data_IF_330670188127
#
_entry.id   IF_330670188127
#
_cell.length_a   1.000
_cell.length_b   1.000
_cell.length_c   1.000
_cell.angle_alpha   90.00
_cell.angle_beta   90.00
_cell.angle_gamma   90.00
#
_symmetry.space_group_name_H-M   'P 1'
#
loop_
_entity.id
_entity.type
_entity.pdbx_description
1 polymer ?
#
# COMPACT_ATOMS: atom_id res chain seq x y z
N UNK A 1 39.80 -37.21 12.63
CA UNK A 1 38.13 -37.43 12.89
C UNK A 1 37.34 -36.72 12.12
N UNK A 2 36.83 -36.47 11.28
CA UNK A 2 35.94 -35.83 10.81
C UNK A 2 34.99 -35.37 11.88
N UNK A 3 34.49 -33.97 12.09
CA UNK A 3 33.60 -33.36 12.77
C UNK A 3 32.72 -33.37 12.03
N UNK A 4 31.51 -33.40 13.10
CA UNK A 4 29.93 -33.51 12.37
C UNK A 4 29.77 -32.00 11.70
N UNK A 5 28.96 -32.55 10.70
CA UNK A 5 28.43 -31.05 9.82
C UNK A 5 27.30 -30.33 10.95
N UNK A 6 27.84 -29.42 11.46
CA UNK A 6 27.08 -28.75 12.45
C UNK A 6 26.36 -27.66 11.73
N UNK A 7 25.42 -28.34 10.57
CA UNK A 7 24.77 -26.97 9.87
C UNK A 7 23.26 -27.38 9.78
N UNK A 8 22.50 -26.48 10.93
CA UNK A 8 21.37 -26.90 10.71
C UNK A 8 20.21 -25.54 11.68
N UNK A 9 18.62 -25.66 11.23
CA UNK A 9 18.29 -24.70 11.55
C UNK A 9 17.39 -24.90 12.99
N UNK A 10 16.98 -24.22 14.07
CA UNK A 10 16.49 -24.79 15.42
C UNK A 10 15.21 -24.16 15.34
N UNK A 11 14.71 -24.39 16.20
CA UNK A 11 12.61 -24.42 16.49
C UNK A 11 12.85 -22.75 16.33
N UNK A 12 13.45 -22.08 16.72
CA UNK A 12 13.45 -20.48 17.09
C UNK A 12 13.50 -19.64 15.44
N UNK A 13 14.05 -20.09 14.63
CA UNK A 13 14.93 -19.86 13.34
C UNK A 13 15.99 -19.37 13.44
N UNK A 14 17.11 -19.74 14.12
CA UNK A 14 18.42 -19.78 14.11
C UNK A 14 18.65 -20.31 13.53
N UNK A 15 20.14 -20.26 12.80
CA UNK A 15 20.82 -21.18 11.49
C UNK A 15 22.37 -20.93 12.48
N UNK A 16 22.47 -22.45 12.68
CA UNK A 16 23.50 -23.02 13.52
C UNK A 16 24.69 -23.35 12.43
N UNK A 17 25.66 -22.95 12.84
CA UNK A 17 26.91 -23.58 11.77
C UNK A 17 28.43 -23.36 12.51
N UNK A 18 29.35 -24.10 11.89
CA UNK A 18 30.55 -24.04 12.08
C UNK A 18 31.69 -23.59 10.71
N UNK A 19 30.77 -23.18 9.67
CA UNK A 19 31.19 -22.75 8.41
C UNK A 19 32.38 -23.30 7.68
N UNK A 20 32.86 -24.97 8.50
CA UNK A 20 33.74 -25.35 8.03
C UNK A 20 33.22 -26.46 6.49
N UNK A 21 32.15 -26.00 5.87
CA UNK A 21 31.35 -26.73 4.66
C UNK A 21 31.86 -26.38 3.33
N UNK A 22 32.25 -25.09 3.26
CA UNK A 22 32.61 -24.45 2.09
C UNK A 22 34.33 -23.46 2.28
N UNK A 23 34.48 -23.39 1.44
CA UNK A 23 35.94 -22.19 1.33
C UNK A 23 35.62 -20.91 1.30
N UNK A 24 36.38 -20.29 3.06
CA UNK A 24 35.93 -19.41 3.28
C UNK A 24 36.55 -18.74 4.14
N UNK A 25 36.25 -17.45 4.50
CA UNK A 25 36.62 -16.66 5.97
C UNK A 25 36.56 -17.69 7.40
N UNK A 26 35.39 -18.11 7.81
CA UNK A 26 35.19 -19.10 8.41
C UNK A 26 36.07 -20.22 8.36
N UNK A 27 36.68 -21.20 7.10
CA UNK A 27 37.72 -21.72 7.57
C UNK A 27 38.98 -21.46 7.39
N UNK A 28 39.34 -20.16 7.15
CA UNK A 28 40.84 -20.01 6.89
C UNK A 28 40.85 -19.33 8.37
N UNK A 29 39.73 -18.94 9.47
CA UNK A 29 39.96 -18.37 10.37
C UNK A 29 40.44 -20.03 11.54
N UNK A 30 39.40 -20.73 11.26
CA UNK A 30 39.38 -22.11 12.06
C UNK A 30 40.85 -22.87 11.62
N UNK A 31 41.26 -22.86 10.74
CA UNK A 31 42.83 -23.37 10.39
C UNK A 31 43.66 -22.81 11.03
N UNK A 32 43.10 -21.37 10.42
CA UNK A 32 44.53 -20.63 12.18
C UNK A 32 44.49 -21.00 13.29
N UNK A 33 43.50 -20.59 13.87
CA UNK A 33 42.80 -20.76 15.01
C UNK A 33 43.81 -22.26 15.64
N UNK A 34 43.77 -23.13 14.48
CA UNK A 34 43.99 -24.82 15.06
C UNK A 34 45.66 -24.94 15.05
N UNK A 35 46.43 -23.47 14.57
CA UNK A 35 47.56 -23.41 14.80
C UNK A 35 47.83 -22.68 16.14
N UNK A 36 47.13 -22.23 17.05
CA UNK A 36 46.95 -21.70 18.42
C UNK A 36 46.66 -22.95 18.93
N UNK A 37 46.68 -24.04 18.80
CA UNK A 37 46.07 -25.31 19.47
C UNK A 37 44.43 -25.05 20.14
N UNK A 38 43.88 -24.51 19.79
CA UNK A 38 42.45 -24.24 19.74
C UNK A 38 41.73 -25.61 19.23
N UNK A 39 40.81 -26.46 20.68
CA UNK A 39 40.07 -27.45 19.76
C UNK A 39 38.95 -27.73 19.47
N UNK A 40 38.60 -26.71 19.16
CA UNK A 40 36.84 -26.03 18.60
C UNK A 40 37.03 -25.22 17.76
N UNK A 41 36.06 -24.88 16.68
CA UNK A 41 35.95 -23.86 15.80
C UNK A 41 35.16 -22.98 16.72
N UNK A 42 35.03 -22.17 15.65
CA UNK A 42 34.26 -20.81 15.87
C UNK A 42 32.63 -21.47 15.83
N UNK A 43 31.63 -20.77 16.47
CA UNK A 43 30.44 -20.94 16.37
C UNK A 43 29.74 -19.94 15.71
N UNK A 44 28.83 -20.24 14.56
CA UNK A 44 28.25 -18.90 14.39
C UNK A 44 26.61 -19.43 14.62
N UNK A 45 26.12 -18.24 14.90
CA UNK A 45 24.52 -18.23 15.10
C UNK A 45 23.74 -17.57 14.32
N UNK A 46 23.48 -17.69 13.49
CA UNK A 46 23.12 -16.30 12.60
C UNK A 46 20.87 -16.39 12.40
N UNK A 47 20.44 -15.11 12.33
CA UNK A 47 19.09 -15.25 12.20
C UNK A 47 18.45 -14.35 11.44
N UNK A 48 17.33 -14.30 10.42
CA UNK A 48 16.89 -13.85 9.30
C UNK A 48 15.42 -13.03 10.03
N UNK A 49 15.44 -11.55 9.83
CA UNK A 49 14.17 -11.26 10.53
C UNK A 49 13.86 -9.78 9.68
N UNK A 50 12.60 -9.06 9.46
CA UNK A 50 12.30 -7.91 8.38
C UNK A 50 12.57 -6.95 8.91
N UNK A 51 12.70 -5.96 9.06
CA UNK A 51 12.93 -4.44 9.59
C UNK A 51 12.81 -3.37 8.21
N UNK A 52 11.41 -2.76 9.03
CA UNK A 52 11.01 -2.11 7.63
C UNK A 52 10.61 -2.50 6.61
N UNK A 53 10.12 -3.61 6.14
CA UNK A 53 10.02 -4.23 4.94
C UNK A 53 11.04 -4.63 4.22
N UNK A 54 12.63 -4.95 4.66
CA UNK A 54 13.75 -4.99 4.30
C UNK A 54 13.67 -6.59 4.81
N UNK A 55 14.52 -7.52 4.19
CA UNK A 55 15.22 -8.45 4.55
C UNK A 55 16.21 -8.14 5.40
N UNK A 56 17.08 -8.40 6.50
CA UNK A 56 17.66 -8.61 7.26
C UNK A 56 18.58 -9.80 7.91
N UNK A 57 19.64 -9.86 8.39
CA UNK A 57 20.51 -11.02 9.19
C UNK A 57 21.28 -10.60 10.00
N UNK A 58 21.10 -11.12 11.01
CA UNK A 58 22.01 -10.96 12.42
C UNK A 58 22.81 -12.62 12.33
N UNK A 59 24.11 -12.14 12.58
CA UNK A 59 25.16 -13.43 12.73
C UNK A 59 26.11 -12.97 14.24
N UNK A 60 25.73 -13.84 14.92
CA UNK A 60 26.49 -13.69 16.49
C UNK A 60 27.86 -15.09 15.81
N UNK A 61 29.02 -14.85 16.05
CA UNK A 61 30.47 -15.57 15.82
C UNK A 61 30.84 -15.48 17.06
N UNK A 62 31.25 -16.81 17.65
CA UNK A 62 32.47 -17.20 19.41
C UNK A 62 33.33 -18.16 18.86
N UNK A 63 34.54 -17.07 18.66
CA UNK A 63 35.93 -17.90 19.22
C UNK A 63 35.50 -18.40 20.32
N UNK A 64 35.69 -19.71 20.67
CA UNK A 64 35.87 -19.75 22.51
C UNK A 64 36.92 -19.89 23.11
N UNK A 65 36.61 -19.86 24.40
CA UNK A 65 37.93 -19.82 25.34
C UNK A 65 39.16 -20.70 24.86
N UNK A 66 40.60 -20.15 25.14
CA UNK A 66 41.45 -20.88 24.59
C UNK A 66 41.68 -22.17 25.72
N UNK A 67 41.30 -23.29 25.38
CA UNK A 67 41.98 -24.09 26.16
C UNK A 67 43.01 -24.24 27.40
N UNK A 68 44.23 -24.12 26.78
CA UNK A 68 45.65 -23.51 27.78
C UNK A 68 45.61 -22.70 27.99
N UNK A 69 45.48 -21.20 27.56
CA UNK A 69 45.67 -20.08 28.15
C UNK A 69 44.59 -19.76 28.71
N UNK A 70 44.42 -18.93 29.85
CA UNK A 70 43.11 -18.47 30.37
C UNK A 70 43.26 -16.92 30.26
N UNK A 71 44.27 -16.33 30.09
CA UNK A 71 44.31 -15.04 29.60
C UNK A 71 44.04 -14.66 27.80
N UNK A 72 44.03 -15.78 27.57
CA UNK A 72 42.97 -15.32 25.63
C UNK A 72 41.62 -15.59 26.12
N UNK A 73 40.91 -14.19 26.94
CA UNK A 73 39.35 -14.48 26.89
C UNK A 73 38.69 -15.06 25.23
N UNK A 74 37.62 -15.40 25.12
CA UNK A 74 36.57 -15.72 24.10
C UNK A 74 36.78 -14.73 23.10
N UNK A 75 36.27 -14.52 22.10
CA UNK A 75 36.11 -13.43 20.97
C UNK A 75 34.51 -13.56 20.27
N UNK A 76 33.79 -12.56 20.89
CA UNK A 76 32.02 -12.23 20.64
C UNK A 76 32.60 -11.47 19.27
N UNK A 77 31.39 -11.93 18.25
CA UNK A 77 31.30 -10.74 16.85
C UNK A 77 30.08 -10.72 16.39
N UNK A 78 29.36 -9.80 16.32
CA UNK A 78 27.83 -9.81 16.36
C UNK A 78 28.24 -8.57 14.93
N UNK A 79 27.33 -9.24 13.67
CA UNK A 79 27.28 -8.23 12.46
C UNK A 79 26.18 -8.58 12.49
N UNK A 80 25.58 -7.30 11.15
CA UNK A 80 23.88 -7.22 10.77
C UNK A 80 24.44 -7.02 9.26
N UNK A 81 23.54 -7.66 8.30
CA UNK A 81 24.09 -7.73 7.35
C UNK A 81 22.50 -7.94 6.32
N UNK A 82 22.33 -7.88 5.31
CA UNK A 82 21.25 -8.33 4.67
C UNK A 82 20.96 -9.67 3.99
N UNK A 83 22.66 -10.52 3.64
CA UNK A 83 22.13 -12.21 3.41
C UNK A 83 22.72 -13.31 4.79
N UNK A 84 22.45 -14.06 4.77
CA UNK A 84 23.11 -14.81 5.72
C UNK A 84 24.70 -14.90 5.71
N UNK A 85 24.70 -15.09 4.34
CA UNK A 85 26.32 -15.96 3.90
C UNK A 85 27.02 -14.97 3.78
N UNK A 86 27.06 -14.05 3.36
CA UNK A 86 28.08 -12.75 3.11
C UNK A 86 28.11 -12.12 4.75
N UNK A 87 26.94 -12.38 5.58
CA UNK A 87 27.16 -11.91 6.77
C UNK A 87 28.66 -12.72 7.69
N UNK A 88 27.82 -14.23 7.50
CA UNK A 88 28.97 -15.20 8.15
C UNK A 88 30.61 -15.02 7.72
N UNK A 89 30.52 -14.26 6.58
CA UNK A 89 31.89 -14.11 6.35
C UNK A 89 32.57 -13.16 6.66
N UNK A 90 31.76 -12.14 6.68
CA UNK A 90 32.17 -10.77 7.66
C UNK A 90 32.69 -10.93 8.83
N UNK A 91 31.58 -12.07 9.54
CA UNK A 91 31.48 -12.37 10.76
C UNK A 91 33.24 -12.92 11.22
N UNK A 92 33.26 -13.91 10.46
CA UNK A 92 34.70 -14.73 10.20
C UNK A 92 36.02 -13.47 10.16
N UNK A 93 35.92 -12.60 8.97
CA UNK A 93 36.52 -11.85 8.74
C UNK A 93 37.19 -10.34 9.86
N UNK A 94 35.88 -9.91 10.36
CA UNK A 94 35.91 -9.52 11.87
C UNK A 94 36.96 -9.98 12.90
N UNK A 95 36.36 -11.42 13.10
CA UNK A 95 37.09 -12.53 14.21
C UNK A 95 38.77 -12.79 13.75
N UNK A 96 39.26 -12.72 12.43
CA UNK A 96 40.46 -12.64 11.85
C UNK A 96 40.84 -11.63 12.37
N UNK A 97 40.47 -10.39 12.05
CA UNK A 97 40.59 -8.70 12.52
C UNK A 97 41.22 -8.79 14.01
N UNK A 98 40.01 -9.38 14.68
CA UNK A 98 40.22 -9.16 16.29
C UNK A 98 41.41 -9.77 16.50
N UNK A 99 41.17 -11.03 16.24
CA UNK A 99 42.26 -11.92 17.01
C UNK A 99 43.70 -12.11 16.86
N UNK A 100 44.00 -10.87 15.74
CA UNK A 100 45.38 -10.90 15.17
C UNK A 100 46.05 -9.44 16.10
N UNK A 101 44.57 -8.93 16.51
CA UNK A 101 44.91 -7.53 17.47
C UNK A 101 45.37 -7.81 18.62
N UNK A 102 44.46 -8.57 19.07
CA UNK A 102 44.60 -9.22 20.61
C UNK A 102 45.69 -10.09 20.97
N UNK A 103 46.88 -10.27 19.76
CA UNK A 103 47.77 -11.13 19.97
C UNK A 103 48.82 -10.82 18.74
N UNK A 104 48.95 -9.50 18.68
CA UNK A 104 49.94 -9.52 17.86
C UNK A 104 51.59 -10.06 17.59
N UNK A 105 52.03 -10.01 18.67
CA UNK A 105 53.56 -10.80 18.89
C UNK A 105 53.03 -12.38 18.49
N UNK A 106 52.52 -13.16 19.14
CA UNK A 106 51.85 -14.19 18.70
C UNK A 106 52.01 -14.82 17.09
N UNK A 107 50.59 -13.82 16.67
CA UNK A 107 50.38 -13.80 15.31
C UNK A 107 51.54 -13.60 13.99
N UNK A 108 52.59 -12.69 14.44
CA UNK A 108 53.36 -12.17 13.73
C UNK A 108 54.67 -13.54 13.20
N UNK A 109 54.14 -14.80 14.46
CA UNK A 109 55.01 -16.27 14.08
C UNK A 109 54.59 -16.97 12.92
N UNK A 110 53.00 -16.25 12.41
CA UNK A 110 52.55 -17.62 11.44
C UNK A 110 51.63 -16.50 10.49
N UNK A 111 50.97 -17.24 9.32
CA UNK A 111 50.76 -16.58 8.00
C UNK A 111 49.42 -15.43 8.55
N UNK A 112 48.87 -16.08 9.33
CA UNK A 112 47.48 -14.93 9.37
C UNK A 112 48.05 -13.95 10.38
N UNK A 113 49.09 -13.48 10.47
CA UNK A 113 49.86 -12.18 11.19
C UNK A 113 49.97 -10.94 9.76
N UNK A 114 49.97 -11.83 8.40
CA UNK A 114 50.07 -10.85 7.48
C UNK A 114 48.52 -10.78 6.93
N UNK A 115 47.41 -11.36 7.52
CA UNK A 115 46.37 -10.43 7.34
C UNK A 115 45.58 -9.19 7.91
N UNK A 116 44.95 -8.40 6.62
CA UNK A 116 45.07 -6.86 6.74
C UNK A 116 44.42 -7.12 8.24
N UNK A 117 44.29 -5.93 8.91
CA UNK A 117 43.79 -5.76 9.95
C UNK A 117 42.84 -4.22 9.97
N UNK A 118 42.16 -3.78 11.27
CA UNK A 118 41.29 -2.83 11.29
C UNK A 118 42.05 -1.58 11.08
N UNK A 119 43.36 -1.45 10.90
CA UNK A 119 44.00 0.02 10.97
C UNK A 119 45.20 -0.30 10.62
N UNK A 120 45.43 0.50 8.82
CA UNK A 120 46.70 0.06 8.33
C UNK A 120 47.97 1.14 9.14
N UNK A 121 47.33 1.83 9.65
CA UNK A 121 48.39 2.30 10.23
C UNK A 121 48.78 2.39 11.73
N UNK A 122 47.77 1.24 12.48
CA UNK A 122 48.41 0.83 13.90
C UNK A 122 50.05 0.29 13.69
N UNK A 123 50.69 0.80 14.95
CA UNK A 123 51.86 0.15 15.01
C UNK A 123 52.30 -1.55 15.17
N UNK A 124 50.92 -2.16 15.59
CA UNK A 124 51.23 -3.51 15.85
C UNK A 124 51.12 -4.49 14.12
N UNK A 125 50.20 -3.59 13.12
CA UNK A 125 50.39 -3.93 11.88
C UNK A 125 52.15 -3.69 11.27
N UNK A 126 52.57 -2.54 11.75
CA UNK A 126 53.94 -2.33 11.35
C UNK A 126 55.26 -3.27 12.05
N UNK A 127 54.37 -4.08 13.29
CA UNK A 127 55.54 -5.06 14.09
C UNK A 127 55.71 -5.95 12.88
N UNK A 128 54.16 -6.89 13.04
CA UNK A 128 53.65 -7.94 12.13
C UNK A 128 54.91 -8.01 10.91
N UNK A 129 54.00 -6.70 10.15
CA UNK A 129 54.78 -6.19 8.67
C UNK A 129 57.06 -6.70 8.74
N UNK A 130 57.35 -6.04 10.00
CA UNK A 130 58.31 -5.98 9.94
C UNK A 130 59.30 -7.10 10.43
N UNK A 131 58.73 -8.42 11.11
CA UNK A 131 59.10 -9.33 11.68
C UNK A 131 58.90 -10.76 10.54
N UNK A 132 58.16 -10.34 9.30
CA UNK A 132 58.30 -11.23 8.33
C UNK A 132 59.41 -12.29 7.88
N UNK A 133 60.56 -12.28 8.13
CA UNK A 133 61.88 -12.85 7.85
C UNK A 133 61.48 -14.26 7.54
N UNK A 134 61.08 -14.85 9.23
CA UNK A 134 61.16 -16.06 9.14
C UNK A 134 59.81 -16.73 7.94
N UNK A 135 58.82 -16.41 8.06
CA UNK A 135 57.94 -16.55 7.36
C UNK A 135 58.04 -16.51 6.22
N UNK A 136 59.36 -15.90 5.83
CA UNK A 136 59.69 -16.16 4.06
C UNK A 136 60.98 -16.95 3.64
N UNK A 137 61.24 -17.57 4.97
CA UNK A 137 62.16 -18.70 5.58
C UNK A 137 61.46 -19.72 5.88
N UNK A 138 61.63 -20.51 6.68
CA UNK A 138 61.17 -21.90 7.61
C UNK A 138 59.84 -21.96 6.57
N UNK A 139 58.70 -21.25 7.22
CA UNK A 139 57.52 -20.91 6.41
C UNK A 139 57.15 -20.68 5.01
N UNK A 140 57.78 -20.64 4.30
CA UNK A 140 57.85 -19.79 2.60
C UNK A 140 56.59 -20.58 2.03
N UNK A 141 56.50 -21.71 1.70
CA UNK A 141 55.45 -22.45 1.18
C UNK A 141 53.98 -22.46 2.05
N UNK A 142 54.05 -22.61 3.45
CA UNK A 142 52.63 -22.46 4.34
C UNK A 142 52.20 -21.02 3.88
N UNK A 143 53.39 -19.91 4.38
CA UNK A 143 52.84 -18.26 4.05
C UNK A 143 52.19 -18.21 2.62
N UNK A 144 53.18 -18.47 1.51
CA UNK A 144 52.77 -18.36 0.32
C UNK A 144 51.30 -18.90 -0.25
N UNK A 145 51.23 -19.98 0.45
CA UNK A 145 50.25 -20.31 0.11
C UNK A 145 48.85 -20.07 1.26
N UNK A 146 48.77 -20.09 2.14
CA UNK A 146 47.66 -19.20 3.16
C UNK A 146 47.48 -17.46 2.73
N UNK A 147 48.40 -16.94 2.15
CA UNK A 147 48.13 -15.84 1.66
C UNK A 147 47.53 -15.68 0.35
N UNK A 148 47.86 -16.54 -0.84
CA UNK A 148 47.32 -16.71 -1.60
C UNK A 148 45.18 -17.50 -1.84
N UNK A 149 45.36 -18.51 -0.37
CA UNK A 149 44.25 -18.75 -0.11
C UNK A 149 42.74 -17.78 0.87
N UNK A 150 43.92 -16.99 1.16
CA UNK A 150 43.17 -15.22 1.75
C UNK A 150 42.78 -14.63 0.54
N UNK A 151 43.56 -14.48 -0.54
CA UNK A 151 43.53 -13.36 -1.30
C UNK A 151 42.13 -13.99 -2.47
N UNK A 152 42.39 -15.19 -2.65
CA UNK A 152 41.08 -16.31 -3.26
C UNK A 152 39.53 -15.75 -2.27
N UNK A 153 39.99 -16.00 -1.05
CA UNK A 153 38.68 -15.57 -0.57
C UNK A 153 38.25 -14.71 -0.56
N UNK A 154 38.69 -13.34 -0.08
CA UNK A 154 39.43 -12.29 -0.28
C UNK A 154 38.22 -11.65 -1.77
N UNK A 155 38.59 -12.34 -2.82
CA UNK A 155 37.87 -12.12 -3.84
C UNK A 155 36.34 -12.31 -4.37
N UNK A 156 36.38 -13.79 -4.29
CA UNK A 156 35.11 -13.87 -3.79
C UNK A 156 33.98 -13.54 -2.91
N UNK A 157 34.55 -13.14 -1.53
CA UNK A 157 33.89 -11.83 -0.66
C UNK A 157 33.54 -10.68 -1.10
N UNK A 158 34.53 -10.11 -1.94
CA UNK A 158 34.45 -9.08 -2.76
C UNK A 158 32.79 -8.94 -3.41
N UNK A 159 33.31 -9.90 -4.41
CA UNK A 159 31.97 -10.34 -5.47
C UNK A 159 30.51 -10.90 -4.77
N UNK A 160 30.76 -11.35 -3.56
CA UNK A 160 29.09 -11.72 -3.26
C UNK A 160 28.73 -10.21 -2.43
N UNK A 161 29.50 -9.02 -2.01
CA UNK A 161 28.92 -8.32 -1.68
C UNK A 161 28.56 -6.96 -2.33
N UNK A 162 29.40 -7.24 -3.55
CA UNK A 162 29.10 -6.58 -5.17
C UNK A 162 27.52 -7.12 -5.63
N UNK A 163 27.04 -8.26 -5.30
CA UNK A 163 26.02 -8.93 -6.08
C UNK A 163 24.76 -8.38 -5.03
N UNK A 164 25.33 -8.66 -3.68
CA UNK A 164 24.29 -8.50 -2.87
C UNK A 164 24.40 -6.71 -2.79
N UNK A 165 24.73 -5.91 -3.51
CA UNK A 165 24.46 -4.44 -3.33
C UNK A 165 23.71 -3.87 -4.62
N UNK A 166 23.88 -4.72 -5.66
CA UNK A 166 23.51 -4.77 -6.83
C UNK A 166 21.55 -5.35 -6.83
N UNK A 167 21.47 -6.38 -6.14
CA UNK A 167 19.66 -6.79 -5.91
C UNK A 167 19.32 -5.50 -5.08
N UNK A 168 20.20 -5.36 -4.28
CA UNK A 168 19.47 -4.45 -2.88
C UNK A 168 19.14 -2.56 -4.20
N UNK A 169 19.90 -2.96 -4.53
CA UNK A 169 19.63 -1.30 -5.51
C UNK A 169 19.27 -1.92 -6.51
N UNK A 170 18.75 -2.81 -6.82
CA UNK A 170 17.16 -3.34 -8.22
C UNK A 170 16.05 -3.06 -7.58
N UNK A 171 16.01 -4.05 -5.83
CA UNK A 171 14.88 -3.79 -5.44
C UNK A 171 14.23 -2.48 -4.74
N UNK A 172 15.36 -1.20 -4.39
CA UNK A 172 15.30 -0.10 -3.84
C UNK A 172 14.63 0.61 -5.16
N UNK A 173 15.15 0.87 -6.47
CA UNK A 173 14.54 1.17 -7.34
C UNK A 173 13.32 0.39 -8.17
N UNK A 174 13.05 -0.79 -7.86
CA UNK A 174 11.34 -0.92 -8.17
C UNK A 174 10.45 -0.36 -7.06
N UNK A 175 10.41 -0.30 -6.17
CA UNK A 175 10.14 0.06 -5.09
C UNK A 175 9.42 1.54 -5.51
N UNK A 176 10.90 2.50 -6.10
CA UNK A 176 10.98 3.73 -6.05
C UNK A 176 9.93 3.60 -7.31
N UNK A 177 10.19 3.32 -8.69
CA UNK A 177 9.12 3.24 -9.73
C UNK A 177 7.78 2.84 -9.07
N UNK A 178 7.42 2.60 -8.39
CA UNK A 178 5.92 1.81 -7.88
C UNK A 178 5.44 3.24 -7.13
N UNK A 179 6.11 3.76 -5.82
CA UNK A 179 5.43 4.53 -5.42
C UNK A 179 6.23 5.74 -6.16
N UNK A 180 6.67 6.39 -7.01
CA UNK A 180 6.63 7.59 -8.65
C UNK A 180 5.36 6.86 -8.72
N UNK A 181 4.55 6.16 -9.59
CA UNK A 181 3.45 5.60 -10.14
C UNK A 181 2.50 5.96 -9.33
N UNK A 182 2.62 5.74 -7.82
CA UNK A 182 1.21 5.71 -6.99
C UNK A 182 1.21 7.25 -6.46
N UNK A 183 1.76 8.31 -6.30
CA UNK A 183 2.06 9.64 -6.51
C UNK A 183 1.22 9.73 -7.88
N UNK A 184 1.85 9.99 -8.62
CA UNK A 184 0.94 10.09 -10.06
C UNK A 184 -0.68 9.56 -10.12
N UNK A 185 -0.88 8.66 -9.60
CA UNK A 185 -2.34 8.46 -9.46
C UNK A 185 -3.23 9.33 -8.09
N UNK A 186 -2.71 9.39 -7.18
CA UNK A 186 -2.93 9.96 -5.63
C UNK A 186 -3.18 11.53 -7.17
N UNK A 187 -2.06 12.18 -7.50
CA UNK A 187 -2.73 13.79 -7.97
C UNK A 187 -3.84 13.55 -8.71
N UNK A 188 -3.85 12.72 -10.04
CA UNK A 188 -5.10 12.34 -10.76
C UNK A 188 -6.53 12.19 -9.99
N UNK A 189 -6.46 11.56 -8.95
CA UNK A 189 -7.31 11.53 -8.00
C UNK A 189 -7.85 12.62 -7.31
N UNK A 190 -6.45 13.58 -7.04
CA UNK A 190 -7.38 14.77 -6.32
C UNK A 190 -7.66 15.61 -6.93
N UNK A 191 -7.18 15.76 -8.38
CA UNK A 191 -7.76 16.60 -9.47
C UNK A 191 -9.03 16.50 -9.10
N UNK A 192 -10.21 15.00 -9.69
CA UNK A 192 -11.01 14.31 -10.14
C UNK A 192 -11.72 14.56 -9.01
N UNK A 193 -11.47 14.54 -7.90
CA UNK A 193 -11.80 15.13 -5.84
C UNK A 193 -11.96 16.36 -6.67
N UNK A 194 -11.45 17.39 -6.78
CA UNK A 194 -11.31 18.97 -6.66
C UNK A 194 -12.58 19.34 -7.80
N UNK A 195 -12.65 18.74 -8.76
CA UNK A 195 -13.50 18.86 -9.97
C UNK A 195 -14.80 18.48 -9.72
N UNK A 196 -15.41 17.27 -8.56
CA UNK A 196 -16.70 17.07 -8.55
C UNK A 196 -16.78 17.39 -7.31
N UNK A 197 -16.01 18.19 -6.44
CA UNK A 197 -16.79 19.58 -5.13
C UNK A 197 -16.81 20.35 -5.99
N UNK A 198 -16.61 20.90 -6.84
CA UNK A 198 -16.89 22.43 -7.97
C UNK A 198 -18.09 22.02 -8.09
N UNK A 199 -18.63 20.95 -9.00
CA UNK A 199 -19.86 20.41 -9.20
C UNK A 199 -21.03 20.18 -8.44
N UNK A 200 -20.55 19.51 -6.94
CA UNK A 200 -21.59 19.73 -5.81
C UNK A 200 -21.91 20.92 -5.55
N UNK A 201 -20.28 22.02 -5.07
CA UNK A 201 -21.02 23.43 -4.64
C UNK A 201 -22.04 24.21 -5.87
N UNK A 202 -22.08 23.78 -7.52
CA UNK A 202 -22.94 24.44 -7.79
C UNK A 202 -24.48 23.65 -8.22
N UNK A 203 -24.18 22.28 -7.61
CA UNK A 203 -25.49 21.72 -7.65
C UNK A 203 -26.00 22.45 -6.05
N UNK A 204 -25.47 22.71 -5.34
CA UNK A 204 -25.78 23.14 -3.75
C UNK A 204 -26.45 24.39 -4.11
N UNK A 205 -26.27 25.39 -4.78
CA UNK A 205 -26.58 27.04 -5.07
C UNK A 205 -28.07 26.89 -5.90
N UNK A 206 -27.55 25.65 -6.82
CA UNK A 206 -29.03 25.41 -7.88
C UNK A 206 -30.41 24.74 -7.21
N UNK A 207 -29.60 24.13 -6.11
CA UNK A 207 -30.95 23.77 -4.82
C UNK A 207 -31.42 24.77 -4.29
N UNK A 208 -30.64 25.50 -3.61
CA UNK A 208 -30.84 26.73 -2.54
C UNK A 208 -31.98 27.55 -3.58
N UNK A 209 -31.80 28.24 -4.99
CA UNK A 209 -32.12 28.91 -5.99
C UNK A 209 -34.07 28.04 -5.87
N UNK A 210 -33.57 27.04 -6.22
CA UNK A 210 -35.22 26.06 -6.46
C UNK A 210 -36.04 25.85 -4.49
N UNK A 211 -35.19 25.98 -3.70
CA UNK A 211 -35.98 25.83 -2.63
C UNK A 211 -36.65 27.38 -2.32
N UNK A 212 -35.91 28.43 -2.89
CA UNK A 212 -36.65 30.11 -2.89
C UNK A 212 -37.71 30.12 -3.50
N UNK A 213 -37.81 29.41 -4.67
CA UNK A 213 -38.77 29.45 -5.69
C UNK A 213 -40.09 28.69 -5.31
N UNK A 214 -39.68 27.59 -4.92
CA UNK A 214 -40.76 26.96 -3.89
C UNK A 214 -41.51 27.61 -2.88
N UNK A 215 -40.93 28.26 -2.17
CA UNK A 215 -41.34 29.07 -0.50
C UNK A 215 -42.11 30.19 -0.97
N UNK A 216 -41.92 30.99 -2.47
CA UNK A 216 -42.42 32.08 -2.70
C UNK A 216 -43.82 31.46 -3.32
N UNK A 217 -43.51 29.88 -3.85
CA UNK A 217 -45.22 29.72 -5.08
C UNK A 217 -45.80 29.35 -3.46
N UNK A 218 -45.12 28.83 -2.33
CA UNK A 218 -46.10 28.13 -1.27
C UNK A 218 -46.44 29.22 -0.70
N UNK A 219 -46.31 30.60 -0.47
CA UNK A 219 -46.81 32.00 -0.49
C UNK A 219 -47.92 32.12 -1.19
N UNK A 220 -47.98 32.44 -2.42
CA UNK A 220 -48.67 32.56 -3.25
C UNK A 220 -49.82 31.70 -2.92
N UNK A 221 -49.79 30.80 -3.11
CA UNK A 221 -50.85 29.18 -2.66
C UNK A 221 -51.73 29.91 -1.37
N UNK A 222 -51.10 29.93 -0.13
CA UNK A 222 -51.67 30.63 0.98
C UNK A 222 -52.33 31.53 0.70
N UNK A 223 -51.65 32.60 0.00
CA UNK A 223 -53.01 33.82 -0.09
C UNK A 223 -53.63 33.69 -0.74
N UNK A 224 -53.89 32.84 -2.13
CA UNK A 224 -55.25 32.26 -3.17
C UNK A 224 -56.07 31.24 -2.00
N UNK A 225 -55.78 30.87 -1.31
CA UNK A 225 -56.56 29.45 -0.36
C UNK A 225 -57.13 30.80 0.62
N UNK A 226 -57.09 31.81 1.38
CA UNK A 226 -57.39 32.89 2.16
C UNK A 226 -58.62 33.48 1.53
N UNK A 227 -58.31 33.53 0.09
CA UNK A 227 -59.15 34.29 -0.76
C UNK A 227 -60.53 33.52 -1.38
N UNK A 228 -59.95 32.11 -1.01
CA UNK A 228 -61.29 30.60 -2.14
C UNK A 228 -62.38 31.00 -0.47
N UNK A 229 -61.58 30.36 0.69
CA UNK A 229 -62.09 30.69 2.02
C UNK A 229 -63.17 31.60 2.19
N UNK A 230 -62.45 33.27 1.98
CA UNK A 230 -63.47 34.19 2.40
C UNK A 230 -64.76 34.25 0.83
N UNK A 231 -64.64 33.73 -0.44
CA UNK A 231 -65.33 33.90 -1.75
C UNK A 231 -66.74 33.07 -0.63
N UNK A 232 -66.10 31.57 -0.45
CA UNK A 232 -67.06 30.11 -0.19
C UNK A 232 -67.81 30.65 1.05
N UNK A 233 -67.25 32.12 1.84
CA UNK A 233 -68.44 32.57 2.87
C UNK A 233 -69.72 32.88 2.15
N UNK A 234 -68.71 33.78 1.50
CA UNK A 234 -69.85 35.00 0.78
C UNK A 234 -70.84 33.59 -0.26
N UNK A 235 -70.50 32.90 -0.86
CA UNK A 235 -71.43 32.23 -1.08
C UNK A 235 -72.42 31.47 -0.34
N UNK A 236 -71.92 31.13 0.91
CA UNK A 236 -72.64 30.31 1.40
C UNK A 236 -73.99 31.10 1.81
N UNK A 237 -73.72 32.23 2.37
CA UNK A 237 -74.17 33.63 2.84
C UNK A 237 -75.75 33.26 1.56
N UNK A 238 -74.82 33.81 0.58
CA UNK A 238 -75.86 34.37 -0.41
C UNK A 238 -76.95 32.67 -0.59
N UNK A 239 -76.17 31.75 -0.66
CA UNK A 239 -77.19 30.50 -0.51
C UNK A 239 -78.07 30.39 0.43
N UNK A 240 -77.79 30.80 1.69
CA UNK A 240 -78.97 30.91 3.03
C UNK A 240 -80.02 32.43 2.56
N UNK A 241 -79.72 33.34 1.89
CA UNK A 241 -80.95 34.15 1.44
C UNK A 241 -81.74 33.43 0.95
N UNK A 242 -80.76 33.02 -0.24
CA UNK A 242 -81.70 32.30 -1.35
C UNK A 242 -83.08 31.26 -1.01
N UNK A 243 -82.64 30.66 -0.19
CA UNK A 243 -83.22 29.37 0.68
C UNK A 243 -84.41 30.17 1.39
N UNK A 244 -83.73 31.69 1.96
CA UNK A 244 -85.19 32.04 3.10
C UNK A 244 -86.12 32.68 1.74
N UNK A 245 -85.52 32.87 0.71
CA UNK A 245 -86.65 33.99 -0.76
C UNK A 245 -87.35 32.70 -1.35
N UNK A 246 -86.51 31.43 -1.22
CA UNK A 246 -87.44 30.51 -1.51
C UNK A 246 -88.84 29.99 -1.28
N UNK A 247 -88.27 29.89 0.50
CA UNK A 247 -89.46 29.68 1.58
C UNK A 247 -89.97 30.50 1.41
N UNK A 248 -90.13 32.01 1.39
CA UNK A 248 -91.60 33.35 1.28
C UNK A 248 -92.09 32.80 -0.19
N UNK A 249 -91.16 32.11 -1.19
CA UNK A 249 -92.24 32.14 -2.35
C UNK A 249 -92.80 31.01 -2.36
N UNK A 250 -92.80 29.59 -1.57
CA UNK A 250 -93.22 28.64 -1.04
C UNK A 250 -94.73 29.09 -0.68
N UNK A 251 -94.40 30.16 0.36
CA UNK A 251 -95.69 30.37 1.18
C UNK A 251 -97.18 31.10 0.62
N UNK A 252 -95.88 32.16 0.11
CA UNK A 252 -96.95 33.01 -0.85
C UNK A 252 -98.16 31.87 -2.40
N UNK A 253 -97.12 30.75 -2.58
CA UNK A 253 -97.82 29.60 -3.19
C UNK A 253 -98.92 28.77 -2.45
N UNK A 254 -99.09 28.86 -0.98
CA UNK A 254 -99.74 28.19 -0.47
C UNK A 254 -100.95 28.99 -0.57
N UNK A 255 -101.42 30.08 -0.71
CA UNK A 255 -103.09 30.61 -1.30
C UNK A 255 -103.96 29.17 -2.09
N UNK A 256 -104.87 29.42 -1.91
CA UNK A 256 -105.59 27.91 -2.50
C UNK A 256 -105.77 27.67 -3.93
N UNK A 257 -105.07 26.50 -4.47
CA UNK A 257 -104.95 26.16 -5.84
C UNK A 257 -106.46 25.91 -6.44
N UNK A 258 -106.38 26.92 -7.38
CA UNK A 258 -107.83 26.57 -8.37
C UNK A 258 -106.90 25.79 -9.57
N UNK A 259 -107.86 24.97 -10.68
CA UNK A 259 -106.85 23.96 -11.63
C UNK A 259 -107.17 24.33 -13.02
N UNK A 260 -106.51 24.40 -14.02
CA UNK A 260 -106.22 23.44 -15.06
C UNK A 260 -106.55 24.42 -16.57
N UNK A 261 -106.10 24.77 -17.42
CA UNK A 261 -105.52 24.64 -18.77
C UNK A 261 -106.87 25.39 -19.50
N UNK A 262 -106.47 25.73 -21.17
CA UNK A 262 -105.34 25.82 -21.82
C UNK A 262 -104.98 26.20 -23.25
N UNK A 263 -103.69 25.82 -24.24
CA UNK A 263 -103.98 26.38 -25.15
C UNK A 263 -102.74 27.62 -25.68
N UNK A 264 -101.60 27.15 -26.24
CA UNK A 264 -101.03 26.73 -27.87
C UNK A 264 -100.74 28.47 -28.90
N UNK A 265 -99.98 28.52 -29.34
CA UNK A 265 -98.69 28.06 -30.07
C UNK A 265 -97.75 29.26 -30.19
N UNK A 266 -96.57 28.50 -31.10
CA UNK A 266 -95.50 29.33 -31.90
C UNK A 266 -95.21 30.90 -31.77
N UNK A 267 -93.88 30.91 -32.16
CA UNK A 267 -93.01 32.14 -32.61
C UNK A 267 -91.79 31.81 -32.54
N UNK A 268 -90.37 31.32 -33.24
CA UNK A 268 -89.96 31.43 -34.18
C UNK A 268 -88.70 32.33 -34.61
N UNK A 269 -87.74 31.89 -34.86
CA UNK A 269 -86.69 33.03 -34.91
C UNK A 269 -85.52 32.60 -33.94
N UNK A 270 -84.00 32.63 -34.23
CA UNK A 270 -83.61 33.00 -35.51
C UNK A 270 -81.76 32.29 -35.76
N UNK A 271 -81.81 32.27 -36.99
CA UNK A 271 -79.89 31.62 -37.66
C UNK A 271 -79.08 32.67 -37.32
N UNK A 272 -77.79 32.35 -36.91
CA UNK A 272 -76.98 31.44 -38.51
C UNK A 272 -75.68 31.35 -38.00
N UNK A 273 -74.99 30.22 -38.95
CA UNK A 273 -74.04 29.78 -39.50
C UNK A 273 -72.78 30.31 -39.73
N UNK A 274 -71.34 29.52 -39.17
CA UNK A 274 -70.00 29.64 -38.88
C UNK A 274 -69.43 30.84 -39.91
N UNK A 275 -68.42 31.58 -39.41
CA UNK A 275 -67.36 31.53 -39.94
C UNK A 275 -65.95 30.95 -39.15
N UNK A 276 -64.96 30.74 -40.09
CA UNK A 276 -63.75 29.83 -40.33
C UNK A 276 -62.53 31.04 -39.97
N UNK A 277 -61.44 30.45 -39.11
CA UNK A 277 -60.46 31.59 -39.13
C UNK A 277 -59.11 30.39 -38.70
N UNK A 278 -58.06 29.94 -38.96
CA UNK A 278 -57.10 29.93 -38.79
C UNK A 278 -56.31 30.37 -37.92
N UNK A 279 -55.37 29.43 -37.32
CA UNK A 279 -53.90 30.16 -36.83
C UNK A 279 -53.04 28.68 -36.76
N UNK A 280 -51.80 28.88 -37.20
CA UNK A 280 -50.84 28.05 -37.30
C UNK A 280 -50.41 27.25 -35.83
N UNK A 281 -50.13 25.97 -36.14
CA UNK A 281 -49.49 24.98 -35.03
C UNK A 281 -48.63 24.55 -35.62
N UNK A 282 -47.14 25.07 -34.69
CA UNK A 282 -45.87 25.00 -35.10
C UNK A 282 -44.97 24.24 -33.93
N UNK A 283 -44.79 22.53 -34.34
CA UNK A 283 -44.29 21.86 -33.21
C UNK A 283 -43.88 20.96 -34.15
N UNK A 284 -43.09 20.70 -34.90
CA UNK A 284 -41.78 19.57 -35.21
C UNK A 284 -41.72 18.38 -34.21
N UNK A 285 -41.69 17.18 -34.46
CA UNK A 285 -41.11 16.32 -34.19
C UNK A 285 -40.64 15.58 -33.01
N UNK A 286 -40.54 14.81 -32.29
CA UNK A 286 -41.12 13.20 -32.86
C UNK A 286 -40.89 12.04 -31.58
N UNK A 287 -41.51 10.93 -31.34
CA UNK A 287 -41.81 9.94 -30.83
C UNK A 287 -39.95 9.66 -30.22
N UNK A 288 -40.13 8.83 -29.51
CA UNK A 288 -40.23 7.35 -29.02
C UNK A 288 -40.58 6.24 -28.63
N UNK A 289 -41.01 5.39 -29.31
CA UNK A 289 -41.32 4.20 -28.67
C UNK A 289 -40.90 3.80 -28.12
N UNK A 290 -41.26 3.01 -27.16
CA UNK A 290 -41.54 1.80 -26.05
C UNK A 290 -40.94 0.30 -27.19
N UNK A 291 -39.59 -0.44 -26.68
CA UNK A 291 -39.91 -1.15 -26.37
C UNK A 291 -38.34 -2.31 -26.03
N UNK A 292 -38.39 -3.37 -25.10
CA UNK A 292 -37.33 -4.26 -24.34
C UNK A 292 -36.46 -5.11 -25.19
N UNK A 293 -35.49 -5.15 -24.50
CA UNK A 293 -35.17 -6.36 -24.58
C UNK A 293 -34.28 -7.11 -25.65
N UNK A 294 -32.95 -7.25 -25.55
CA UNK A 294 -32.57 -9.02 -26.19
C UNK A 294 -30.84 -8.65 -26.01
N UNK A 295 -30.31 -9.65 -25.11
CA UNK A 295 -29.27 -9.95 -24.49
C UNK A 295 -28.30 -10.64 -25.97
N UNK A 296 -27.32 -11.39 -25.82
CA UNK A 296 -26.06 -11.60 -26.44
C UNK A 296 -24.47 -11.33 -25.69
N UNK A 297 -23.75 -11.96 -25.13
CA UNK A 297 -23.29 -13.01 -25.10
C UNK A 297 -21.82 -12.89 -24.79
N UNK A 298 -21.05 -13.25 -24.28
CA UNK A 298 -19.44 -13.49 -24.19
C UNK A 298 -18.72 -13.99 -23.08
N UNK A 299 -18.76 -14.45 -21.90
CA UNK A 299 -18.31 -14.72 -21.02
C UNK A 299 -16.39 -14.80 -21.26
N UNK A 300 -15.07 -14.83 -20.27
CA UNK A 300 -14.89 -16.01 -19.21
C UNK A 300 -13.51 -15.34 -18.10
N UNK A 301 -13.81 -15.85 -17.08
CA UNK A 301 -12.85 -15.88 -16.15
C UNK A 301 -11.45 -16.32 -16.63
N UNK A 302 -10.40 -16.10 -15.97
CA UNK A 302 -9.71 -17.23 -15.14
C UNK A 302 -8.57 -16.46 -14.26
N UNK A 303 -8.31 -16.16 -13.11
CA UNK A 303 -7.68 -17.26 -12.18
C UNK A 303 -6.41 -17.58 -12.46
N UNK A 304 -5.57 -17.22 -12.37
CA UNK A 304 -4.30 -18.00 -11.20
C UNK A 304 -3.31 -18.44 -12.57
N UNK A 305 -2.36 -18.35 -12.44
CA UNK A 305 -0.95 -18.95 -12.63
C UNK A 305 0.46 -18.29 -12.60
N UNK A 306 0.43 -19.40 -10.75
CA UNK A 306 1.86 -19.08 -9.84
C UNK A 306 2.85 -20.14 -10.53
N UNK A 307 3.75 -19.98 -11.42
CA UNK A 307 5.03 -21.09 -11.58
C UNK A 307 5.67 -20.22 -12.34
N UNK A 308 7.18 -19.90 -11.62
CA UNK A 308 8.79 -20.75 -12.19
C UNK A 308 9.35 -20.24 -11.05
N UNK A 309 9.95 -21.23 -10.67
CA UNK A 309 11.32 -21.10 -9.69
C UNK A 309 12.29 -21.59 -10.72
#
# INVERSE_FOLDING_TARGET
MAAPTSTFWDQEGHFHTNGLHWEGFPRLLWESLSMFHYTEPPLYDGVEYLEEGVSRCRVKMIIPQHPFRSLWPPIEVEVVGYRLVDTLETAALEGIKLFCNQHPIEVAAYPIGLFPTIDPGNSDWDFRTDHHGHLLGDLAEETVRSVTRFMDVQYHYQMLLRHGVSQITGVAQSHYRNADHQVIQIEELQALVTQKDEIIAARDETILHREDQINESDHIITQRDTVIEFLQAQIHDLILVADDAQAHIEELQQQPILPAIPIVPEEEEEDPEEIEGISEIDSEHGDPVLSPHHSLSGSQSSVGNFDDF
#
